data_IF_438635101144
#
_entry.id   IF_438635101144
#
_cell.length_a   1.000
_cell.length_b   1.000
_cell.length_c   1.000
_cell.angle_alpha   90.00
_cell.angle_beta   90.00
_cell.angle_gamma   90.00
#
_symmetry.space_group_name_H-M   'P 1'
#
loop_
_entity.id
_entity.type
_entity.pdbx_description
1 polymer ?
#
# COMPACT_ATOMS: atom_id res chain seq x y z
N UNK A 1 12.44 5.00 30.53
CA UNK A 1 12.52 4.99 29.10
C UNK A 1 13.37 3.72 28.01
N UNK A 2 12.13 2.86 27.46
CA UNK A 2 12.95 1.77 26.83
C UNK A 2 13.79 2.20 25.68
N UNK A 3 14.99 1.60 25.68
CA UNK A 3 15.86 1.95 25.30
C UNK A 3 15.92 1.74 23.33
N UNK A 4 15.85 2.83 22.50
CA UNK A 4 16.01 2.79 21.45
C UNK A 4 16.87 2.69 20.88
N UNK A 5 16.39 1.24 19.71
CA UNK A 5 17.25 0.33 18.91
C UNK A 5 17.22 0.87 17.35
N UNK A 6 18.50 1.36 17.04
CA UNK A 6 18.34 2.39 15.79
C UNK A 6 18.46 1.32 15.22
N UNK A 7 19.05 -0.03 15.18
CA UNK A 7 19.58 -0.93 14.07
C UNK A 7 17.84 -1.54 13.14
N UNK A 8 16.91 -1.38 14.52
CA UNK A 8 15.75 -1.75 13.71
C UNK A 8 15.09 -0.66 12.57
N UNK A 9 15.31 0.65 12.92
CA UNK A 9 15.09 1.90 12.60
C UNK A 9 15.59 2.10 11.08
N UNK A 10 16.57 1.47 11.01
CA UNK A 10 17.16 1.87 10.12
C UNK A 10 16.92 0.95 8.39
N UNK A 11 16.52 -0.76 9.04
CA UNK A 11 15.57 -1.79 8.85
C UNK A 11 14.60 -1.32 8.07
N UNK A 12 13.95 -0.61 8.90
CA UNK A 12 12.91 -0.39 8.70
C UNK A 12 12.21 1.04 8.08
N UNK A 13 13.28 1.95 7.98
CA UNK A 13 13.35 3.08 6.88
C UNK A 13 13.61 2.75 5.11
N UNK A 14 14.41 1.35 5.63
CA UNK A 14 15.25 0.99 4.37
C UNK A 14 13.89 -0.10 3.61
N UNK A 15 13.13 -0.57 4.20
CA UNK A 15 12.51 -1.78 4.03
C UNK A 15 10.75 -0.44 3.54
N UNK A 16 10.02 0.83 3.92
CA UNK A 16 10.14 1.84 3.43
C UNK A 16 10.09 2.10 1.65
N UNK A 17 11.54 2.69 1.60
CA UNK A 17 11.92 3.07 0.40
C UNK A 17 12.26 1.93 -0.55
N UNK A 18 12.28 0.74 -0.18
CA UNK A 18 11.95 -0.35 -0.81
C UNK A 18 10.42 -0.61 -1.66
N UNK A 19 10.12 -0.40 -0.92
CA UNK A 19 8.09 -0.52 -1.48
C UNK A 19 8.33 0.73 -1.96
N UNK A 20 8.39 2.04 -2.03
CA UNK A 20 8.05 2.84 -2.90
C UNK A 20 8.65 2.54 -4.32
N UNK A 21 9.82 2.10 -4.17
CA UNK A 21 10.49 1.30 -5.27
C UNK A 21 9.93 0.64 -6.04
N UNK A 22 9.33 -0.10 -5.01
CA UNK A 22 8.17 -1.53 -6.17
C UNK A 22 6.59 -0.73 -7.10
N UNK A 23 6.41 0.02 -5.77
CA UNK A 23 5.23 1.25 -6.59
C UNK A 23 5.61 2.35 -7.84
N UNK A 24 6.85 2.47 -7.65
CA UNK A 24 7.03 3.19 -9.09
C UNK A 24 7.29 2.94 -10.02
N UNK A 25 8.02 1.57 -10.18
CA UNK A 25 7.69 0.28 -11.18
C UNK A 25 6.05 0.24 -11.80
N UNK A 26 5.02 -0.25 -10.74
CA UNK A 26 4.37 -0.61 -11.28
C UNK A 26 3.65 0.79 -12.16
N UNK A 27 3.69 1.92 -11.75
CA UNK A 27 2.83 3.29 -12.28
C UNK A 27 3.71 4.13 -13.94
N UNK A 28 4.93 3.39 -13.48
CA UNK A 28 6.33 4.02 -14.66
C UNK A 28 5.88 3.37 -16.02
N UNK A 29 5.32 2.37 -15.95
CA UNK A 29 5.06 1.71 -17.86
C UNK A 29 6.22 0.62 -18.01
N UNK A 30 6.62 0.03 -16.76
CA UNK A 30 7.91 -0.86 -16.90
C UNK A 30 7.55 -2.34 -17.16
N UNK A 31 5.79 -2.45 -17.71
CA UNK A 31 5.19 -3.45 -18.09
C UNK A 31 5.10 -3.12 -19.55
N UNK A 32 5.15 -1.97 -20.07
CA UNK A 32 5.24 -1.36 -21.80
C UNK A 32 6.60 -1.46 -22.07
N UNK A 33 7.42 -1.74 -21.67
CA UNK A 33 9.10 -1.74 -22.28
C UNK A 33 9.03 -3.05 -22.80
N UNK A 34 9.86 -3.24 -23.76
CA UNK A 34 10.33 -3.79 -24.87
C UNK A 34 11.13 -5.27 -23.90
N UNK A 35 10.49 -6.63 -24.18
CA UNK A 35 10.79 -7.96 -23.38
C UNK A 35 12.41 -8.01 -23.76
N UNK A 36 12.83 -7.51 -24.95
CA UNK A 36 13.94 -7.90 -25.23
C UNK A 36 15.23 -6.52 -25.02
N UNK A 37 14.89 -5.66 -24.00
CA UNK A 37 15.47 -4.47 -23.81
C UNK A 37 16.74 -4.35 -22.64
N UNK A 38 17.76 -4.24 -22.74
CA UNK A 38 18.57 -4.49 -21.31
C UNK A 38 18.07 -3.50 -20.53
N UNK A 39 17.25 -2.56 -20.39
CA UNK A 39 16.54 -1.54 -19.40
C UNK A 39 15.11 -2.47 -18.53
N UNK A 40 15.11 -3.60 -19.49
CA UNK A 40 13.68 -4.27 -18.78
C UNK A 40 14.23 -5.42 -17.53
N UNK A 41 15.67 -6.18 -18.16
CA UNK A 41 16.71 -7.12 -17.30
C UNK A 41 16.49 -6.11 -16.27
N UNK A 42 16.98 -4.92 -16.06
CA UNK A 42 17.96 -4.68 -15.21
C UNK A 42 16.73 -3.79 -14.10
N UNK A 43 15.49 -3.48 -14.57
CA UNK A 43 14.59 -3.29 -13.83
C UNK A 43 13.93 -4.01 -12.95
N UNK A 44 13.62 -5.40 -13.99
CA UNK A 44 13.21 -6.55 -13.43
C UNK A 44 13.82 -7.35 -12.21
N UNK A 45 15.44 -6.98 -12.17
CA UNK A 45 16.04 -6.93 -10.65
C UNK A 45 15.66 -6.54 -10.05
N UNK A 46 15.89 -5.65 -10.13
CA UNK A 46 15.88 -4.20 -9.10
C UNK A 46 13.89 -4.36 -8.50
N UNK A 47 13.10 -4.61 -9.29
CA UNK A 47 12.13 -5.02 -8.88
C UNK A 47 11.72 -5.68 -8.14
N UNK A 48 12.75 -7.23 -8.37
CA UNK A 48 12.67 -8.64 -7.53
C UNK A 48 13.26 -7.99 -6.19
N UNK A 49 14.45 -7.37 -6.00
CA UNK A 49 14.94 -6.88 -4.63
C UNK A 49 14.34 -5.98 -4.16
N UNK A 50 13.39 -5.18 -4.27
CA UNK A 50 12.46 -4.78 -4.42
C UNK A 50 11.26 -5.18 -3.15
N UNK A 51 11.04 -6.19 -4.05
CA UNK A 51 10.03 -7.36 -3.33
C UNK A 51 9.89 -7.88 -1.82
N UNK A 52 11.54 -7.44 -1.51
CA UNK A 52 11.82 -8.04 -0.16
C UNK A 52 11.28 -6.88 1.11
N UNK A 53 10.83 -6.21 0.45
CA UNK A 53 10.45 -4.77 1.53
C UNK A 53 9.35 -5.29 2.19
N UNK A 54 8.61 -6.26 1.83
CA UNK A 54 7.10 -6.79 2.39
C UNK A 54 7.80 -7.80 3.38
N UNK A 55 8.32 -8.89 3.82
CA UNK A 55 8.93 -9.79 4.53
C UNK A 55 10.30 -9.06 5.56
N UNK A 56 11.08 -7.69 4.94
CA UNK A 56 11.22 -6.72 5.84
C UNK A 56 10.32 -5.84 6.85
N UNK A 57 9.51 -5.64 6.57
CA UNK A 57 8.48 -4.63 7.20
C UNK A 57 7.46 -5.96 7.82
N UNK A 58 7.28 -6.66 7.75
CA UNK A 58 6.46 -7.92 8.54
C UNK A 58 7.66 -8.42 9.96
N UNK A 59 9.14 -8.11 9.49
CA UNK A 59 9.90 -8.52 10.13
C UNK A 59 10.21 -7.74 11.42
N UNK A 60 10.37 -6.40 10.97
CA UNK A 60 10.78 -5.33 11.79
C UNK A 60 9.48 -5.06 12.45
N UNK A 61 8.16 -4.86 12.21
CA UNK A 61 6.54 -4.77 13.04
C UNK A 61 6.85 -6.12 14.31
N UNK A 62 7.10 -7.15 13.57
CA UNK A 62 6.93 -8.68 15.12
C UNK A 62 7.66 -8.32 15.53
N UNK A 63 8.91 -7.96 15.32
CA UNK A 63 10.03 -7.56 16.34
C UNK A 63 9.57 -6.42 17.09
N UNK A 64 9.23 -5.57 17.01
CA UNK A 64 8.17 -4.63 17.43
C UNK A 64 7.61 -4.96 18.85
N UNK A 65 6.71 -6.37 18.33
CA UNK A 65 5.31 -6.77 19.02
C UNK A 65 5.64 -7.63 19.74
N UNK A 66 7.23 -8.23 20.02
CA UNK A 66 7.27 -9.20 20.66
C UNK A 66 6.58 -9.44 21.98
N UNK A 67 6.88 -8.52 22.84
CA UNK A 67 6.95 -8.27 24.04
C UNK A 67 5.34 -7.56 24.52
N UNK A 68 4.85 -7.64 23.62
CA UNK A 68 2.81 -6.51 23.80
C UNK A 68 1.90 -7.72 24.23
N UNK A 69 1.91 -7.47 25.66
CA UNK A 69 0.89 -8.48 26.07
C UNK A 69 -0.63 -7.97 25.34
N UNK A 70 -1.49 -9.13 25.18
CA UNK A 70 -2.69 -9.50 24.22
C UNK A 70 -3.30 -8.80 24.99
N UNK A 71 -3.81 -7.36 25.72
CA UNK A 71 -4.99 -7.11 26.34
C UNK A 71 -6.39 -6.79 25.17
N UNK A 72 -7.07 -6.75 26.15
CA UNK A 72 -8.49 -6.46 25.70
C UNK A 72 -9.00 -4.90 24.78
N UNK A 73 -7.75 -4.34 25.28
CA UNK A 73 -7.34 -2.83 24.90
C UNK A 73 -6.66 -2.61 23.67
N UNK A 74 -5.69 -3.83 23.53
CA UNK A 74 -5.03 -4.00 22.01
C UNK A 74 -5.89 -4.16 21.30
N UNK A 75 -6.83 -5.06 21.15
CA UNK A 75 -8.04 -5.34 19.96
C UNK A 75 -9.21 -4.49 19.78
N UNK A 76 -9.22 -3.75 20.66
CA UNK A 76 -10.24 -3.02 20.35
C UNK A 76 -10.08 -1.60 19.33
N UNK A 77 -8.32 -1.40 19.70
CA UNK A 77 -7.53 -0.36 18.53
C UNK A 77 -7.03 -1.02 17.55
N UNK A 78 -7.31 -2.40 16.98
CA UNK A 78 -7.48 -2.88 15.51
C UNK A 78 -8.70 -2.68 15.19
N UNK A 79 -9.88 -3.03 15.98
CA UNK A 79 -11.17 -3.00 15.17
C UNK A 79 -11.44 -2.16 15.56
N UNK A 80 -10.68 -0.95 15.71
CA UNK A 80 -11.15 0.26 15.52
C UNK A 80 -10.83 0.92 13.92
N UNK A 81 -9.76 0.73 13.81
CA UNK A 81 -8.98 0.47 12.00
C UNK A 81 -9.28 -0.52 11.71
N UNK A 82 -10.08 -1.51 11.88
CA UNK A 82 -10.88 -2.34 10.97
C UNK A 82 -12.03 -1.91 10.69
N UNK A 83 -12.70 -1.63 11.76
CA UNK A 83 -14.38 -1.00 11.04
C UNK A 83 -14.22 0.16 9.99
N UNK A 84 -13.23 1.04 10.46
CA UNK A 84 -13.44 2.19 9.43
C UNK A 84 -12.45 1.64 7.77
N UNK A 85 -11.65 0.55 7.57
CA UNK A 85 -11.02 0.28 6.87
C UNK A 85 -12.34 -0.68 5.88
N UNK A 86 -13.68 -0.80 6.64
CA UNK A 86 -14.39 -1.70 6.35
C UNK A 86 -15.82 -0.66 5.59
N UNK A 87 -15.99 0.46 6.35
CA UNK A 87 -16.68 1.45 5.85
C UNK A 87 -16.36 2.41 4.76
N UNK A 88 -14.99 2.49 4.91
CA UNK A 88 -14.36 3.16 3.13
C UNK A 88 -14.80 2.38 2.42
N UNK A 89 -14.79 0.99 2.37
CA UNK A 89 -14.55 -0.52 1.30
C UNK A 89 -15.93 -0.63 1.25
N UNK A 90 -17.25 -0.13 2.08
CA UNK A 90 -18.73 -0.13 1.59
C UNK A 90 -19.08 1.16 0.93
N UNK A 91 -18.47 2.23 1.33
CA UNK A 91 -18.70 3.49 1.01
C UNK A 91 -18.28 3.69 -0.81
N UNK A 92 -17.29 3.15 -1.00
CA UNK A 92 -16.86 3.32 -2.48
C UNK A 92 -17.27 2.10 -3.04
N UNK A 93 -17.68 1.16 -2.63
CA UNK A 93 -18.61 0.31 -3.81
C UNK A 93 -19.69 0.87 -3.84
N UNK A 94 -20.36 1.60 -2.81
CA UNK A 94 -21.75 2.04 -2.64
C UNK A 94 -21.23 3.02 -3.64
N UNK A 95 -20.37 4.32 -4.29
CA UNK A 95 -20.09 5.01 -4.99
C UNK A 95 -19.99 4.20 -6.49
N UNK A 96 -19.33 3.27 -6.69
CA UNK A 96 -19.01 2.54 -7.45
C UNK A 96 -20.30 2.52 -8.41
N UNK A 97 -21.28 1.39 -7.24
CA UNK A 97 -22.62 1.15 -8.25
C UNK A 97 -23.20 2.42 -8.55
N UNK A 98 -23.67 3.49 -7.93
CA UNK A 98 -23.84 4.48 -8.09
C UNK A 98 -23.10 5.42 -9.71
N UNK A 99 -22.14 4.98 -9.43
CA UNK A 99 -21.52 6.23 -10.90
C UNK A 99 -21.74 4.98 -12.22
N UNK A 100 -22.13 3.98 -12.12
CA UNK A 100 -22.19 2.60 -12.97
C UNK A 100 -23.87 2.62 -13.53
N UNK A 101 -24.66 3.68 -12.73
CA UNK A 101 -25.85 3.28 -12.94
C UNK A 101 -26.56 5.08 -13.29
N UNK A 102 -25.10 5.88 -13.18
CA UNK A 102 -25.04 7.64 -13.80
C UNK A 102 -24.94 7.80 -15.18
N UNK A 103 -25.82 8.19 -15.87
CA UNK A 103 -25.56 8.45 -17.73
C UNK A 103 -24.55 9.78 -17.39
N UNK A 104 -24.15 9.36 -18.36
CA UNK A 104 -22.02 9.83 -18.95
C UNK A 104 -22.58 11.90 -18.79
N UNK A 105 -23.81 12.21 -18.10
CA UNK A 105 -23.89 13.68 -18.91
C UNK A 105 -23.93 14.53 -17.63
N UNK A 106 -23.43 13.99 -16.33
CA UNK A 106 -23.39 14.90 -14.95
C UNK A 106 -21.68 15.13 -15.20
N UNK A 107 -21.20 15.99 -15.41
CA UNK A 107 -19.83 16.83 -15.27
C UNK A 107 -19.04 17.07 -13.70
N UNK A 108 -19.14 15.77 -13.18
CA UNK A 108 -18.09 15.13 -12.02
C UNK A 108 -16.60 15.10 -12.09
N UNK A 109 -15.92 15.60 -12.94
CA UNK A 109 -14.57 15.82 -13.61
C UNK A 109 -13.70 15.63 -11.76
N UNK A 110 -14.15 16.53 -11.41
CA UNK A 110 -13.19 16.37 -9.89
C UNK A 110 -13.78 15.22 -8.77
N UNK A 111 -14.85 15.41 -8.05
CA UNK A 111 -14.62 14.45 -7.65
C UNK A 111 -14.31 12.98 -8.18
N UNK A 112 -14.90 12.62 -9.20
CA UNK A 112 -14.42 11.22 -9.35
C UNK A 112 -13.14 10.75 -9.91
N UNK A 113 -12.01 12.00 -10.30
CA UNK A 113 -10.49 11.98 -10.39
C UNK A 113 -9.69 11.53 -8.94
N UNK A 114 -10.41 11.97 -7.64
CA UNK A 114 -10.35 12.17 -6.45
C UNK A 114 -10.61 10.49 -6.18
N UNK A 115 -11.70 10.30 -6.10
CA UNK A 115 -11.88 8.82 -6.41
C UNK A 115 -11.06 8.11 -6.79
N UNK A 116 -10.93 8.19 -7.83
CA UNK A 116 -10.11 7.42 -8.78
C UNK A 116 -9.12 7.03 -8.26
N UNK A 117 -8.45 8.31 -7.93
CA UNK A 117 -6.81 8.40 -7.19
C UNK A 117 -6.52 7.67 -5.80
N UNK A 118 -8.14 7.46 -5.19
CA UNK A 118 -7.21 6.99 -3.53
C UNK A 118 -7.84 5.24 -4.17
N UNK A 119 -8.57 4.81 -4.93
CA UNK A 119 -9.05 3.81 -5.50
C UNK A 119 -7.55 2.83 -5.61
N UNK A 120 -7.14 3.86 -7.20
CA UNK A 120 -6.37 3.37 -7.67
C UNK A 120 -4.68 3.16 -7.15
N UNK A 121 -4.83 4.12 -5.84
CA UNK A 121 -3.73 3.40 -4.70
C UNK A 121 -3.93 2.04 -4.07
N UNK A 122 -5.02 2.11 -3.47
CA UNK A 122 -5.57 0.56 -2.75
C UNK A 122 -5.31 -0.52 -3.63
N UNK A 123 -5.51 -0.60 -5.41
CA UNK A 123 -5.45 -2.20 -6.25
C UNK A 123 -4.40 -2.20 -6.69
N UNK A 124 -3.54 -1.15 -6.11
CA UNK A 124 -1.89 -0.90 -6.80
C UNK A 124 -0.95 -1.87 -6.03
N UNK A 125 -1.21 -2.56 -4.64
CA UNK A 125 -0.38 -3.40 -3.84
C UNK A 125 -1.12 -4.88 -4.02
#
# INVERSE_FOLDING_TARGET
>A
MKKRNIQIDIIKTLAVFLVILVHFYLKNGFYDLDYHSKIMKISLLLRNFGMVCVPLFIMTTGYLLRDKEYSKKYFKGILKVYLIAVSIIILSAIYDSISKYTPENVNISMPKLIVKSIISFGYSA
#
